data_IF_263609499233
#
_entry.id   IF_263609499233
#
_cell.length_a   1.000
_cell.length_b   1.000
_cell.length_c   1.000
_cell.angle_alpha   90.00
_cell.angle_beta   90.00
_cell.angle_gamma   90.00
#
_symmetry.space_group_name_H-M   'P 1'
#
loop_
_entity.id
_entity.type
_entity.pdbx_description
1 polymer ?
#
# COMPACT_ATOMS: atom_id res chain seq x y z
N UNK A 1 36.24 13.88 -7.66
CA UNK A 1 35.39 14.63 -6.66
C UNK A 1 35.54 13.91 -5.77
N UNK A 2 36.05 14.15 -4.75
CA UNK A 2 35.89 13.31 -3.54
C UNK A 2 34.67 12.91 -3.00
N UNK A 3 34.06 11.76 -3.21
CA UNK A 3 32.71 11.45 -2.73
C UNK A 3 33.15 11.33 -1.10
N UNK A 4 32.55 12.66 -0.51
CA UNK A 4 32.11 13.11 0.57
C UNK A 4 31.05 12.55 1.14
N UNK A 5 31.28 10.99 1.54
CA UNK A 5 30.48 10.27 2.74
C UNK A 5 29.53 11.56 3.12
N UNK A 6 28.04 11.58 3.09
CA UNK A 6 27.19 12.58 3.71
C UNK A 6 27.70 12.87 5.32
N UNK A 7 27.68 13.19 6.26
CA UNK A 7 28.37 13.45 7.65
C UNK A 7 27.26 12.31 8.47
N UNK A 8 27.77 11.69 9.31
CA UNK A 8 26.83 10.59 9.71
C UNK A 8 26.02 11.73 10.15
N UNK A 9 24.61 10.60 9.98
CA UNK A 9 23.42 11.25 10.11
C UNK A 9 23.69 11.74 11.67
N UNK A 10 23.17 12.97 11.66
CA UNK A 10 22.68 13.15 13.36
C UNK A 10 21.67 12.34 14.03
N UNK A 11 22.47 12.06 15.26
CA UNK A 11 21.13 10.93 16.42
C UNK A 11 20.00 11.97 15.77
N UNK A 12 19.81 13.28 15.75
CA UNK A 12 18.39 13.56 16.23
C UNK A 12 17.56 13.08 14.44
N UNK A 13 18.60 12.69 13.62
CA UNK A 13 17.79 12.49 12.32
C UNK A 13 17.89 10.82 12.32
N UNK A 14 18.27 9.98 12.55
CA UNK A 14 18.04 8.64 13.08
C UNK A 14 16.73 8.44 14.00
N UNK A 15 16.35 8.81 15.21
CA UNK A 15 15.15 9.23 15.64
C UNK A 15 14.15 9.76 14.68
N UNK A 16 14.54 10.43 14.25
CA UNK A 16 12.71 11.06 13.06
C UNK A 16 13.30 10.11 12.18
N UNK A 17 14.03 9.69 11.71
CA UNK A 17 14.35 8.29 10.66
C UNK A 17 12.92 6.92 10.97
N UNK A 18 13.40 6.43 12.39
CA UNK A 18 13.13 5.99 12.94
C UNK A 18 11.39 6.20 13.32
N UNK A 19 11.13 7.34 13.95
CA UNK A 19 9.75 7.68 13.73
C UNK A 19 8.95 7.40 12.77
N UNK A 20 9.53 8.13 11.86
CA UNK A 20 8.96 8.31 9.95
C UNK A 20 8.44 6.21 10.23
N UNK A 21 9.22 5.41 10.16
CA UNK A 21 9.37 4.54 9.44
C UNK A 21 8.13 3.45 10.60
N UNK A 22 8.19 3.89 11.63
CA UNK A 22 7.10 3.36 12.57
C UNK A 22 6.26 3.62 12.39
N UNK A 23 5.54 5.58 12.26
CA UNK A 23 4.72 5.52 11.85
C UNK A 23 4.01 4.80 10.17
N UNK A 24 4.82 4.88 9.49
CA UNK A 24 4.29 4.03 8.15
C UNK A 24 4.10 2.93 8.90
N UNK A 25 4.90 2.22 9.35
CA UNK A 25 4.56 0.53 9.49
C UNK A 25 3.49 0.49 10.06
N UNK A 26 3.03 1.39 11.23
CA UNK A 26 1.45 1.35 12.11
C UNK A 26 0.71 1.60 10.88
N UNK A 27 0.44 2.70 10.02
CA UNK A 27 -0.01 2.86 8.58
C UNK A 27 -0.74 1.55 8.65
N UNK A 28 0.23 1.11 8.08
CA UNK A 28 0.52 -0.06 6.79
C UNK A 28 0.08 -1.38 7.87
N UNK A 29 0.17 -1.33 8.28
CA UNK A 29 -0.74 -2.44 9.59
C UNK A 29 -2.21 -2.31 9.88
N UNK A 30 -2.63 -1.13 10.28
CA UNK A 30 -3.79 -0.84 10.07
C UNK A 30 -5.04 -0.41 8.65
N UNK A 31 -3.78 -0.11 7.71
CA UNK A 31 -4.53 -0.61 6.30
C UNK A 31 -4.72 -1.83 5.59
N UNK A 32 -3.78 -3.12 6.46
CA UNK A 32 -4.31 -4.49 6.11
C UNK A 32 -5.40 -5.02 7.59
N UNK A 33 -5.55 -4.65 8.29
CA UNK A 33 -6.07 -4.77 9.57
C UNK A 33 -7.83 -4.40 8.95
N UNK A 34 -7.90 -3.30 8.65
CA UNK A 34 -8.99 -2.79 8.34
C UNK A 34 -9.62 -3.75 7.00
N UNK A 35 -8.62 -3.88 5.73
CA UNK A 35 -8.86 -4.84 4.52
C UNK A 35 -8.81 -6.24 4.82
N UNK A 36 -8.54 -7.15 5.75
CA UNK A 36 -8.66 -8.29 6.07
C UNK A 36 -10.20 -8.42 6.67
N UNK A 37 -10.74 -7.26 7.46
CA UNK A 37 -11.17 -7.75 8.78
C UNK A 37 -12.56 -7.43 7.82
N UNK A 38 -12.37 -6.25 6.76
CA UNK A 38 -13.59 -6.30 6.28
C UNK A 38 -13.76 -7.48 4.66
N UNK A 39 -12.72 -8.15 4.06
CA UNK A 39 -12.66 -9.54 3.64
C UNK A 39 -13.64 -10.22 4.12
N UNK A 40 -13.23 -10.51 5.67
CA UNK A 40 -13.78 -11.42 6.65
C UNK A 40 -15.50 -11.26 7.28
N UNK A 41 -15.90 -10.07 6.55
CA UNK A 41 -17.39 -9.81 6.41
C UNK A 41 -17.58 -10.08 5.25
N UNK A 42 -17.39 -9.18 4.69
CA UNK A 42 -17.96 -9.17 3.11
C UNK A 42 -18.32 -10.79 2.09
N UNK A 43 -16.98 -11.20 2.34
CA UNK A 43 -17.20 -12.65 1.86
C UNK A 43 -18.26 -13.40 2.41
N UNK A 44 -18.33 -13.88 3.88
CA UNK A 44 -19.69 -14.44 4.25
C UNK A 44 -20.85 -13.87 3.69
N UNK A 45 -21.05 -12.72 3.60
CA UNK A 45 -22.16 -11.73 3.31
C UNK A 45 -22.52 -12.12 1.25
N UNK A 46 -21.50 -12.19 0.65
CA UNK A 46 -21.70 -12.79 -0.59
C UNK A 46 -21.91 -14.09 -0.87
N UNK A 47 -21.64 -15.12 -0.07
CA UNK A 47 -21.93 -16.04 0.17
C UNK A 47 -23.59 -16.76 0.14
N UNK A 48 -23.81 -15.72 1.40
CA UNK A 48 -25.04 -16.20 1.94
C UNK A 48 -26.19 -15.61 0.84
N UNK A 49 -25.88 -14.69 0.07
CA UNK A 49 -26.69 -13.82 -0.68
C UNK A 49 -26.88 -14.55 -1.81
N UNK A 50 -25.72 -14.92 -2.63
CA UNK A 50 -25.72 -16.09 -3.59
C UNK A 50 -26.33 -17.45 -3.07
N UNK A 51 -26.59 -18.02 -1.86
CA UNK A 51 -27.08 -19.23 -1.30
C UNK A 51 -28.72 -18.82 -1.34
N UNK A 52 -29.37 -17.62 -1.49
CA UNK A 52 -30.81 -17.14 -1.55
C UNK A 52 -31.31 -16.69 -2.94
N UNK A 53 -30.72 -16.37 -3.67
CA UNK A 53 -30.57 -15.76 -4.99
C UNK A 53 -31.02 -14.85 -4.89
N UNK A 54 -30.40 -13.80 -3.39
CA UNK A 54 -31.10 -12.70 -3.29
C UNK A 54 -29.69 -11.57 -4.31
N UNK A 55 -29.81 -10.94 -4.91
CA UNK A 55 -29.01 -10.15 -5.83
C UNK A 55 -29.10 -8.69 -5.28
N UNK A 56 -29.85 -8.33 -4.82
CA UNK A 56 -29.50 -7.21 -3.66
C UNK A 56 -29.31 -7.47 -2.48
N UNK A 57 -28.99 -8.42 -1.66
CA UNK A 57 -28.01 -8.91 -0.39
C UNK A 57 -26.39 -8.80 -1.16
N UNK A 58 -26.27 -9.15 -2.47
CA UNK A 58 -24.92 -9.78 -3.03
C UNK A 58 -24.50 -8.14 -3.58
N UNK A 59 -25.41 -7.48 -3.82
CA UNK A 59 -24.63 -6.17 -3.98
C UNK A 59 -24.25 -4.89 -3.02
N UNK A 60 -25.03 -5.27 -2.60
CA UNK A 60 -25.26 -4.44 -0.91
C UNK A 60 -23.97 -5.03 -0.28
N UNK A 61 -24.07 -6.34 -0.10
CA UNK A 61 -22.63 -7.24 0.71
C UNK A 61 -21.49 -6.67 0.37
N UNK A 62 -21.08 -6.65 -1.37
CA UNK A 62 -20.19 -5.70 -1.64
C UNK A 62 -19.84 -4.94 -1.45
N UNK A 63 -21.04 -3.74 -2.24
CA UNK A 63 -21.04 -2.42 -1.82
C UNK A 63 -20.73 -1.28 -0.75
N UNK A 64 -21.82 -2.06 -0.08
CA UNK A 64 -21.74 -1.28 1.27
C UNK A 64 -20.85 -1.21 2.24
N UNK A 65 -19.83 -1.99 2.18
CA UNK A 65 -18.90 -2.46 3.31
C UNK A 65 -17.53 -1.75 2.73
N UNK A 66 -17.30 -1.86 1.41
CA UNK A 66 -16.19 -1.77 0.32
C UNK A 66 -16.36 -0.31 0.21
N UNK A 67 -17.31 0.39 0.07
CA UNK A 67 -16.95 1.50 -0.43
C UNK A 67 -17.42 2.59 0.68
N UNK A 68 -18.63 1.68 1.45
CA UNK A 68 -18.91 2.63 2.76
C UNK A 68 -17.91 2.91 4.11
N UNK A 69 -18.02 1.28 4.61
CA UNK A 69 -17.55 1.22 6.05
C UNK A 69 -15.84 1.57 5.82
N UNK A 70 -15.29 0.57 5.01
CA UNK A 70 -13.66 0.48 4.05
C UNK A 70 -13.44 1.96 4.41
N UNK A 71 -13.91 2.79 3.04
CA UNK A 71 -13.14 3.82 2.55
C UNK A 71 -13.61 4.63 3.41
N UNK A 72 -14.43 4.91 4.27
CA UNK A 72 -14.50 5.94 5.68
C UNK A 72 -13.26 5.38 6.91
N UNK A 73 -12.80 4.70 7.09
CA UNK A 73 -11.98 3.95 8.15
C UNK A 73 -10.84 4.35 7.32
N UNK A 74 -9.99 4.02 6.09
CA UNK A 74 -9.09 4.45 5.34
C UNK A 74 -8.62 6.05 5.16
N UNK A 75 -10.08 6.11 4.86
CA UNK A 75 -10.19 8.26 4.48
C UNK A 75 -9.80 8.71 6.02
N UNK A 76 -10.16 8.40 7.33
CA UNK A 76 -10.12 8.53 8.74
C UNK A 76 -8.14 8.24 9.38
N UNK A 77 -8.11 7.15 8.76
CA UNK A 77 -6.57 6.59 8.92
C UNK A 77 -5.25 7.65 7.89
N UNK A 78 -5.78 8.07 6.86
CA UNK A 78 -5.39 8.83 6.14
C UNK A 78 -5.33 10.30 6.50
N UNK A 79 -6.97 11.23 7.16
CA UNK A 79 -6.17 11.83 7.25
C UNK A 79 -5.53 12.13 8.75
N UNK A 80 -5.44 10.92 9.60
CA UNK A 80 -4.88 10.88 10.68
C UNK A 80 -3.51 10.80 10.61
N UNK A 81 -2.62 10.11 9.56
CA UNK A 81 -1.32 10.14 9.34
C UNK A 81 -0.48 10.75 8.85
N UNK A 82 -1.66 11.49 7.37
CA UNK A 82 -0.81 12.22 6.82
C UNK A 82 -0.19 13.33 6.80
N UNK A 83 -1.12 14.13 8.04
CA UNK A 83 0.04 15.06 8.28
C UNK A 83 0.96 15.18 9.42
N UNK A 84 1.03 13.87 10.00
CA UNK A 84 1.95 13.60 10.78
C UNK A 84 3.50 13.07 10.28
N UNK A 85 2.84 12.25 9.09
CA UNK A 85 4.26 11.55 8.11
C UNK A 85 4.51 13.24 7.69
N UNK A 86 3.63 13.70 7.10
CA UNK A 86 4.14 15.10 6.49
C UNK A 86 5.38 16.20 7.27
N UNK A 87 4.68 15.96 8.09
CA UNK A 87 5.81 17.24 9.49
C UNK A 87 6.79 15.99 9.79
N UNK A 88 7.27 14.93 10.20
CA UNK A 88 8.82 14.39 9.90
C UNK A 88 9.31 14.36 8.99
N UNK A 89 8.54 13.96 7.69
CA UNK A 89 9.55 14.21 6.88
C UNK A 89 9.98 15.73 6.44
N UNK A 90 9.24 17.01 6.74
CA UNK A 90 10.01 17.66 6.58
C UNK A 90 10.66 18.24 7.60
N UNK A 91 10.92 18.00 9.05
CA UNK A 91 12.29 18.06 9.75
C UNK A 91 12.80 17.36 9.39
N UNK A 92 12.98 16.20 9.22
CA UNK A 92 14.18 15.22 8.43
C UNK A 92 14.67 15.92 7.08
N UNK A 93 13.80 16.62 6.23
CA UNK A 93 14.50 17.22 5.18
C UNK A 93 15.42 18.92 5.60
N UNK A 94 15.08 19.24 6.79
CA UNK A 94 15.44 20.42 7.22
C UNK A 94 16.89 20.38 7.87
N UNK A 95 17.04 18.63 8.41
CA UNK A 95 18.51 18.58 8.89
C UNK A 95 19.73 17.85 7.88
N UNK A 96 18.79 17.22 6.81
CA UNK A 96 19.51 16.15 5.64
C UNK A 96 19.97 16.96 4.56
N UNK A 97 19.03 18.46 4.60
CA UNK A 97 19.16 19.38 3.70
C UNK A 97 18.76 18.62 1.84
N UNK A 98 18.37 19.68 0.91
CA UNK A 98 17.71 19.00 0.09
C UNK A 98 18.61 18.18 -1.04
N UNK A 99 17.68 17.07 -1.47
CA UNK A 99 18.56 15.54 -2.15
C UNK A 99 18.93 14.44 -0.89
N UNK A 100 18.84 14.53 0.06
CA UNK A 100 19.01 13.34 1.16
C UNK A 100 18.01 12.75 1.34
N UNK A 101 16.76 12.70 1.47
CA UNK A 101 15.48 11.90 1.35
C UNK A 101 15.10 11.61 -0.04
N UNK A 102 15.62 12.40 -1.09
CA UNK A 102 14.81 11.41 -2.02
C UNK A 102 16.03 10.97 -3.04
N UNK A 103 17.25 10.68 -2.64
CA UNK A 103 18.30 10.01 -3.69
C UNK A 103 18.18 8.63 -3.04
N UNK A 104 16.99 8.01 -2.26
CA UNK A 104 16.99 6.65 -1.74
C UNK A 104 15.75 6.24 -2.28
N UNK A 105 14.50 7.01 -2.66
CA UNK A 105 13.18 7.04 -2.76
C UNK A 105 13.25 6.39 -4.51
N UNK A 106 13.41 7.21 -5.11
CA UNK A 106 12.91 6.93 -6.74
C UNK A 106 14.01 6.62 -7.04
N UNK A 107 15.53 6.44 -6.71
CA UNK A 107 16.73 5.97 -7.72
C UNK A 107 16.70 4.45 -8.27
N UNK A 108 15.96 3.81 -7.10
CA UNK A 108 15.95 1.98 -6.78
C UNK A 108 14.95 1.08 -7.36
N UNK A 109 13.99 2.17 -8.71
CA UNK A 109 13.10 1.70 -9.26
C UNK A 109 11.74 1.65 -8.13
N UNK A 110 11.70 2.11 -7.52
CA UNK A 110 10.45 2.63 -6.07
C UNK A 110 9.67 3.93 -6.42
N UNK A 111 8.57 3.77 -6.79
CA UNK A 111 7.50 4.90 -7.03
C UNK A 111 6.55 4.77 -5.72
N UNK A 112 6.75 6.13 -5.20
CA UNK A 112 5.70 6.68 -4.33
C UNK A 112 6.47 5.82 -2.60
N UNK A 113 7.53 5.14 -3.07
CA UNK A 113 7.38 3.96 -1.57
C UNK A 113 6.57 2.85 -1.33
N UNK A 114 5.73 2.28 -2.36
CA UNK A 114 5.05 1.58 -2.33
C UNK A 114 5.48 0.05 -3.53
N UNK A 115 4.81 0.90 -4.56
CA UNK A 115 5.06 0.40 -6.09
C UNK A 115 6.85 0.31 -6.66
N UNK A 116 6.67 -1.09 -7.02
CA UNK A 116 8.07 -1.22 -8.18
C UNK A 116 7.79 -1.30 -9.46
N UNK A 117 8.87 -0.53 -10.13
CA UNK A 117 8.54 -0.32 -11.59
C UNK A 117 10.06 -0.64 -11.84
N UNK A 118 10.84 -1.54 -12.22
CA UNK A 118 12.34 -2.00 -12.71
C UNK A 118 12.50 -2.82 -13.72
N UNK A 119 12.51 -2.21 -15.35
CA UNK A 119 12.62 -3.10 -16.54
C UNK A 119 13.78 -3.94 -16.29
N UNK A 120 15.09 -2.99 -15.66
CA UNK A 120 16.34 -4.29 -15.68
C UNK A 120 15.92 -5.14 -14.82
N UNK A 121 15.71 -4.67 -13.61
CA UNK A 121 15.14 -6.26 -12.86
C UNK A 121 14.47 -7.14 -13.04
N UNK A 122 14.76 -8.38 -13.26
CA UNK A 122 14.05 -9.89 -14.13
C UNK A 122 13.30 -10.14 -13.00
N UNK A 123 13.10 -9.99 -11.38
CA UNK A 123 12.29 -10.55 -10.76
C UNK A 123 10.80 -10.02 -10.80
N UNK A 124 9.90 -10.95 -10.75
CA UNK A 124 8.54 -10.81 -10.72
C UNK A 124 7.92 -10.45 -8.87
N UNK A 125 8.39 -11.17 -8.45
CA UNK A 125 8.07 -10.86 -6.98
C UNK A 125 9.74 -9.76 -6.44
N UNK A 126 9.79 -8.75 -5.63
CA UNK A 126 10.79 -7.88 -5.23
C UNK A 126 10.23 -7.59 -3.52
N UNK A 127 11.23 -7.58 -2.73
CA UNK A 127 10.87 -7.60 -1.06
C UNK A 127 10.28 -6.04 -1.43
N UNK A 128 9.50 -5.89 -0.26
CA UNK A 128 8.80 -4.61 0.51
C UNK A 128 9.82 -3.88 1.14
N UNK A 129 10.68 -2.63 0.40
CA UNK A 129 11.33 -1.70 1.19
C UNK A 129 11.07 -1.68 2.84
N UNK A 130 9.39 -1.53 3.31
CA UNK A 130 9.09 -1.07 4.15
C UNK A 130 9.45 -2.63 5.09
N UNK A 131 10.14 -2.93 4.72
CA UNK A 131 10.47 -4.35 5.85
C UNK A 131 9.69 -5.81 6.06
N UNK A 132 8.76 -5.77 5.31
CA UNK A 132 7.69 -6.77 5.16
C UNK A 132 6.66 -6.61 3.90
N UNK A 133 6.85 -8.37 3.66
CA UNK A 133 6.67 -9.03 2.30
C UNK A 133 7.33 -8.67 1.00
N UNK A 134 6.33 -9.32 0.46
CA UNK A 134 6.86 -9.17 -1.40
C UNK A 134 5.89 -7.71 -2.27
N UNK A 135 6.07 -7.56 -3.12
CA UNK A 135 5.75 -6.34 -3.95
C UNK A 135 5.51 -7.00 -4.91
N UNK A 136 5.08 -7.13 -6.39
CA UNK A 136 5.19 -7.20 -7.71
C UNK A 136 5.96 -6.16 -8.30
N UNK A 137 6.99 -6.76 -9.39
CA UNK A 137 7.27 -5.68 -10.31
C UNK A 137 6.45 -5.56 -11.78
N UNK A 138 5.79 -4.29 -11.23
CA UNK A 138 4.79 -3.71 -12.56
C UNK A 138 5.52 -3.86 -13.87
N UNK A 139 6.74 -3.53 -14.18
CA UNK A 139 7.63 -3.70 -15.09
C UNK A 139 7.49 -4.57 -16.03
N UNK A 140 6.98 -6.29 -15.56
CA UNK A 140 7.07 -7.30 -15.87
C UNK A 140 5.53 -7.73 -16.18
N UNK A 141 5.74 -8.32 -17.61
CA UNK A 141 4.33 -8.77 -18.24
C UNK A 141 3.62 -10.17 -17.22
N UNK A 142 4.52 -10.80 -16.70
CA UNK A 142 3.64 -11.64 -15.28
C UNK A 142 3.01 -11.47 -14.62
N UNK A 143 3.71 -9.67 -13.69
CA UNK A 143 2.84 -9.42 -12.68
C UNK A 143 1.76 -8.85 -13.51
N UNK A 144 1.60 -8.37 -13.89
CA UNK A 144 0.04 -8.10 -15.25
C UNK A 144 -0.74 -9.06 -15.48
N UNK A 145 -0.17 -10.42 -15.25
CA UNK A 145 -1.42 -11.59 -15.77
C UNK A 145 -1.49 -12.14 -14.17
N UNK A 146 -0.49 -12.03 -13.44
CA UNK A 146 -1.38 -12.49 -11.95
C UNK A 146 -2.42 -11.46 -11.33
N UNK A 147 -2.17 -10.06 -11.54
CA UNK A 147 -3.52 -9.09 -11.71
C UNK A 147 -4.42 -9.85 -12.16
N UNK A 148 -4.38 -10.00 -13.24
CA UNK A 148 -5.64 -10.28 -14.29
C UNK A 148 -6.45 -11.49 -13.90
N UNK A 149 -5.53 -12.26 -12.95
CA UNK A 149 -6.47 -13.82 -12.74
C UNK A 149 -7.01 -13.64 -11.33
N UNK A 150 -6.25 -12.43 -10.58
CA UNK A 150 -6.82 -12.43 -9.11
C UNK A 150 -8.18 -11.52 -9.34
N UNK A 151 -8.15 -10.76 -10.24
CA UNK A 151 -9.65 -10.03 -10.97
C UNK A 151 -10.73 -11.54 -11.51
N UNK A 152 -10.13 -11.96 -12.12
CA UNK A 152 -11.15 -12.65 -12.63
C UNK A 152 -12.70 -13.40 -12.10
N UNK A 153 -12.18 -13.77 -10.91
CA UNK A 153 -13.65 -14.40 -10.04
C UNK A 153 -14.54 -12.85 -10.14
N UNK A 154 -14.19 -11.73 -9.62
CA UNK A 154 -14.58 -10.46 -9.70
C UNK A 154 -15.77 -10.17 -10.45
N UNK A 155 -14.79 -9.86 -11.96
CA UNK A 155 -15.03 -9.60 -13.05
C UNK A 155 -16.25 -11.04 -13.99
N UNK A 156 -16.11 -11.90 -13.68
CA UNK A 156 -17.14 -13.11 -13.71
C UNK A 156 -18.08 -12.71 -13.09
N UNK A 157 -18.34 -13.01 -11.46
CA UNK A 157 -19.56 -11.99 -10.87
C UNK A 157 -20.04 -10.73 -11.14
N UNK A 158 -19.34 -9.52 -11.93
CA UNK A 158 -20.36 -8.78 -12.16
C UNK A 158 -20.87 -8.66 -13.70
N UNK A 159 -20.09 -9.73 -14.97
CA UNK A 159 -20.47 -9.99 -16.30
C UNK A 159 -21.17 -10.63 -16.50
N UNK A 160 -21.33 -12.10 -15.54
CA UNK A 160 -21.93 -13.30 -16.05
C UNK A 160 -23.30 -13.43 -15.38
N UNK A 161 -23.92 -12.18 -14.83
CA UNK A 161 -25.23 -12.40 -14.11
C UNK A 161 -25.92 -11.80 -15.52
N UNK A 162 -27.05 -13.30 -15.95
CA UNK A 162 -28.28 -12.87 -16.62
C UNK A 162 -28.74 -11.63 -16.25
#
# INVERSE_FOLDING_TARGET
ARTTLPAPPSERYLELRDRYMRLMADAFYLIKLILIAGFAVNVPLCIWGATNDNATVMLVGILGPLIGGQAVLLGALLLYYWPKMKRVRSEMQEIAGPGSLERSADSDGWIAGFMYYSPENRSVWVESRMGYGYTLNFARTEAWGLLAILLLPVIYLVVAKP
#
